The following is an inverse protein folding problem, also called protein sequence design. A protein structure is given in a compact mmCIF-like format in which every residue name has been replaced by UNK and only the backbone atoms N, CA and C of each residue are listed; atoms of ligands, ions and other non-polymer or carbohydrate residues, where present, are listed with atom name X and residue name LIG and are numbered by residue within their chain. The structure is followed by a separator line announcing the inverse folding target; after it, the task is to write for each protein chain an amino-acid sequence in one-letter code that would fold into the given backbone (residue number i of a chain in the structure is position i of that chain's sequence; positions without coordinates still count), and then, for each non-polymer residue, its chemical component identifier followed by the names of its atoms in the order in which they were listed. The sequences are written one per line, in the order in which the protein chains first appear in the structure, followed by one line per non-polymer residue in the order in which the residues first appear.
data_IF_855123178990
#
_entry.id   IF_855123178990
#
_cell.length_a   1.000
_cell.length_b   1.000
_cell.length_c   1.000
_cell.angle_alpha   90.00
_cell.angle_beta   90.00
_cell.angle_gamma   90.00
#
_symmetry.space_group_name_H-M   'P 1'
#
loop_
_entity.id
_entity.type
_entity.pdbx_description
1 polymer ?
#
# COMPACT_ATOMS: atom_id res chain seq x y z
N UNK A 1 7.81 -14.43 -4.20
CA UNK A 1 7.79 -14.72 -2.33
C UNK A 1 8.57 -13.00 -1.75
N UNK A 2 8.06 -12.27 -1.57
CA UNK A 2 8.67 -10.84 -0.79
C UNK A 2 9.30 -11.39 0.36
N UNK A 3 10.53 -10.95 0.95
CA UNK A 3 10.91 -10.90 2.14
C UNK A 3 11.09 -9.82 2.69
N UNK A 4 9.96 -9.72 3.75
CA UNK A 4 9.59 -8.79 4.64
C UNK A 4 10.16 -9.25 6.39
N UNK A 5 10.67 -8.41 7.24
CA UNK A 5 11.63 -8.61 8.35
C UNK A 5 10.38 -8.41 9.39
N UNK A 6 10.77 -8.81 10.52
CA UNK A 6 10.10 -9.30 11.44
C UNK A 6 8.97 -7.46 11.83
N UNK A 7 9.55 -6.46 11.72
CA UNK A 7 8.86 -5.16 12.02
C UNK A 7 8.00 -4.70 11.02
N UNK A 8 8.27 -5.15 9.47
CA UNK A 8 7.09 -4.94 8.39
C UNK A 8 5.80 -5.92 8.50
N UNK A 9 6.07 -6.83 9.18
CA UNK A 9 5.17 -7.52 9.09
C UNK A 9 4.16 -7.47 10.29
N UNK A 10 5.03 -7.03 11.91
CA UNK A 10 3.77 -6.71 12.59
C UNK A 10 2.69 -5.11 12.14
N UNK A 11 3.87 -4.03 11.95
CA UNK A 11 3.28 -2.87 10.46
C UNK A 11 1.92 -3.65 9.81
N UNK A 12 2.39 -4.58 8.69
CA UNK A 12 0.91 -5.01 8.22
C UNK A 12 -0.28 -5.50 8.88
N UNK A 13 0.20 -6.08 10.49
CA UNK A 13 -0.69 -6.62 11.08
C UNK A 13 -1.59 -5.71 11.41
N UNK A 14 -0.73 -4.89 12.03
CA UNK A 14 -1.78 -3.39 12.64
C UNK A 14 -2.74 -2.93 11.89
N UNK A 15 -1.99 -2.67 10.09
CA UNK A 15 -2.95 -2.17 9.03
C UNK A 15 -4.03 -3.01 9.22
N UNK A 16 -3.73 -4.48 8.66
CA UNK A 16 -5.35 -5.28 8.41
C UNK A 16 -6.02 -5.15 9.30
N UNK A 17 -5.59 -5.38 10.74
CA UNK A 17 -6.56 -5.18 12.07
C UNK A 17 -7.47 -3.81 12.11
N UNK A 18 -6.36 -2.81 11.42
CA UNK A 18 -7.31 -0.93 12.14
C UNK A 18 -8.52 -1.10 10.94
N UNK A 19 -7.87 -1.40 9.34
CA UNK A 19 -9.00 -1.23 8.29
C UNK A 19 -10.16 -2.96 8.24
N UNK A 20 -10.00 -3.59 9.58
CA UNK A 20 -10.68 -5.17 9.09
C UNK A 20 -10.71 -5.52 7.99
N UNK A 21 -9.32 -5.81 7.34
CA UNK A 21 -8.26 -6.43 5.86
C UNK A 21 -8.44 -7.89 6.21
N UNK A 22 -8.60 -8.67 4.76
CA UNK A 22 -8.75 -9.90 4.69
C UNK A 22 -7.35 -10.79 4.96
N UNK A 23 -6.20 -10.24 4.35
CA UNK A 23 -4.92 -10.93 4.75
C UNK A 23 -3.98 -9.94 4.45
N UNK A 24 -2.77 -10.21 4.36
CA UNK A 24 -1.79 -9.15 4.06
C UNK A 24 -1.45 -8.54 3.36
N UNK A 25 -1.96 -9.41 1.81
CA UNK A 25 -1.81 -8.73 0.62
C UNK A 25 -3.19 -7.25 0.13
N UNK A 26 -4.04 -7.25 1.48
CA UNK A 26 -5.05 -6.40 1.10
C UNK A 26 -4.69 -5.19 1.95
N UNK A 27 -3.49 -5.45 3.14
CA UNK A 27 -2.68 -4.55 3.82
C UNK A 27 -1.93 -3.72 2.87
N UNK A 28 -1.42 -4.67 2.15
CA UNK A 28 -0.05 -4.08 1.46
C UNK A 28 -0.69 -2.91 0.06
N UNK A 29 -1.71 -3.97 -0.62
CA UNK A 29 -2.22 -2.59 -1.52
C UNK A 29 -2.82 -1.46 -0.72
N UNK A 30 -3.58 -1.44 0.70
CA UNK A 30 -3.74 -0.27 0.94
C UNK A 30 -2.73 0.86 1.35
N UNK A 31 -1.47 0.31 1.86
CA UNK A 31 -0.58 0.85 2.45
C UNK A 31 0.30 1.94 1.05
N UNK A 32 -0.06 0.97 0.10
CA UNK A 32 0.68 1.29 -1.42
C UNK A 32 0.07 2.35 -1.74
N UNK A 33 -1.63 2.60 -1.87
CA UNK A 33 -2.64 3.41 -2.61
C UNK A 33 -2.36 4.72 -1.51
N UNK A 34 -2.26 4.74 -0.19
CA UNK A 34 -2.33 6.01 0.84
C UNK A 34 -0.49 6.38 0.44
N UNK A 35 0.41 5.73 0.08
CA UNK A 35 1.22 6.40 0.06
C UNK A 35 1.93 6.71 -1.59
N UNK A 36 1.30 6.25 -2.52
CA UNK A 36 0.82 7.14 -3.74
C UNK A 36 -0.05 8.72 -3.59
N UNK A 37 -1.11 8.65 -2.11
CA UNK A 37 -1.49 10.03 -2.08
C UNK A 37 -0.61 11.07 -1.55
N UNK A 38 0.43 10.36 -0.85
CA UNK A 38 1.94 11.27 0.07
C UNK A 38 2.90 11.75 -1.20
N UNK A 39 2.91 10.89 -2.12
CA UNK A 39 4.20 10.88 -2.35
C UNK A 39 4.34 11.37 -4.11
N UNK A 40 2.97 11.15 -4.63
CA UNK A 40 3.00 11.20 -6.22
C UNK A 40 2.21 12.22 -6.13
N UNK A 41 3.28 13.70 -7.05
CA UNK A 41 2.64 14.97 -7.22
C UNK A 41 1.55 14.44 -8.31
N UNK A 42 0.47 15.42 -8.71
CA UNK A 42 -0.52 14.67 -9.47
C UNK A 42 -0.37 14.44 -11.07
N UNK A 43 0.76 14.96 -11.83
CA UNK A 43 1.28 14.18 -12.96
C UNK A 43 1.85 12.89 -13.00
N UNK A 44 2.09 12.60 -11.82
CA UNK A 44 2.78 11.46 -11.69
C UNK A 44 1.42 9.82 -11.00
N UNK A 45 0.13 10.28 -11.06
CA UNK A 45 -0.64 9.24 -10.27
C UNK A 45 -1.06 8.36 -12.23
N UNK A 46 -1.39 7.12 -11.75
CA UNK A 46 -1.47 6.02 -13.04
C UNK A 46 -2.57 6.99 -14.03
N UNK A 47 -3.30 7.51 -13.50
CA UNK A 47 -4.78 7.80 -14.23
C UNK A 47 -4.09 8.85 -15.24
N UNK A 48 -3.09 9.48 -15.27
CA UNK A 48 -2.25 10.63 -15.78
C UNK A 48 -1.33 9.47 -17.21
N UNK A 49 -0.94 8.17 -16.84
CA UNK A 49 -0.13 7.86 -17.36
C UNK A 49 -0.54 7.32 -18.74
N UNK A 50 -1.27 6.26 -18.72
CA UNK A 50 -2.39 5.53 -19.49
C UNK A 50 -3.09 6.67 -20.55
N UNK A 51 -2.76 7.76 -20.53
CA UNK A 51 -3.00 8.56 -21.82
C UNK A 51 -2.02 8.94 -22.71
N UNK A 52 -1.29 8.72 -22.76
CA UNK A 52 0.66 8.35 -23.48
C UNK A 52 0.72 7.17 -24.50
#
# INVERSE_FOLDING_TARGET
MINIDEITNRVLNIIKATYGLKDKSAAIMHMAAEYEKEIMEPALRPEFIEKA
#
